data_IF_795765757643
#
_entry.id   IF_795765757643
#
_cell.length_a   1.000
_cell.length_b   1.000
_cell.length_c   1.000
_cell.angle_alpha   90.00
_cell.angle_beta   90.00
_cell.angle_gamma   90.00
#
_symmetry.space_group_name_H-M   'P 1'
#
loop_
_entity.id
_entity.type
_entity.pdbx_description
1 polymer ?
#
# COMPACT_ATOMS: atom_id res chain seq x y z
N UNK A 1 -8.51 15.83 12.66
CA UNK A 1 -8.38 14.02 12.70
C UNK A 1 -9.35 13.56 12.97
N UNK A 2 -10.44 13.58 13.09
CA UNK A 2 -12.00 13.24 12.78
C UNK A 2 -12.02 12.56 11.51
N UNK A 3 -11.69 13.15 9.96
CA UNK A 3 -11.94 12.42 9.07
C UNK A 3 -11.26 11.23 8.75
N UNK A 4 -10.01 10.99 9.26
CA UNK A 4 -9.32 9.71 8.84
C UNK A 4 -9.94 8.48 9.51
N UNK A 5 -10.19 8.42 10.31
CA UNK A 5 -11.41 7.48 11.52
C UNK A 5 -12.38 7.17 10.41
N UNK A 6 -13.48 7.93 9.74
CA UNK A 6 -14.36 7.47 9.37
C UNK A 6 -14.11 7.03 7.73
N UNK A 7 -13.27 7.04 6.85
CA UNK A 7 -12.89 6.80 5.78
C UNK A 7 -12.38 5.14 6.16
N UNK A 8 -11.42 4.95 7.08
CA UNK A 8 -11.19 3.65 7.56
C UNK A 8 -11.70 2.63 8.11
N UNK A 9 -12.85 2.93 8.79
CA UNK A 9 -14.66 2.24 8.95
C UNK A 9 -15.38 2.10 8.16
N UNK A 10 -15.32 3.02 6.64
CA UNK A 10 -16.18 2.49 5.91
C UNK A 10 -15.02 1.64 4.83
N UNK A 11 -13.87 1.35 5.23
CA UNK A 11 -13.32 0.49 4.30
C UNK A 11 -13.11 -0.42 4.55
N UNK A 12 -13.22 -1.13 5.81
CA UNK A 12 -13.26 -1.64 6.87
C UNK A 12 -15.19 -2.85 6.39
N UNK A 13 -15.72 -1.90 6.39
CA UNK A 13 -17.05 -2.39 6.16
C UNK A 13 -17.35 -2.55 4.70
N UNK A 14 -16.72 -1.98 3.91
CA UNK A 14 -16.50 -2.61 2.48
C UNK A 14 -15.65 -4.03 2.04
N UNK A 15 -15.04 -3.81 2.62
CA UNK A 15 -13.86 -5.12 2.52
C UNK A 15 -14.97 -6.71 3.57
N UNK A 16 -15.05 -5.92 4.90
CA UNK A 16 -16.28 -6.87 5.31
C UNK A 16 -17.63 -7.45 4.35
N UNK A 17 -17.65 -6.56 3.97
CA UNK A 17 -19.70 -6.51 3.16
C UNK A 17 -19.13 -7.84 1.70
N UNK A 18 -17.66 -7.27 0.86
CA UNK A 18 -17.25 -8.66 -0.14
C UNK A 18 -16.63 -9.76 0.44
N UNK A 19 -15.89 -9.56 1.64
CA UNK A 19 -15.60 -11.30 2.35
C UNK A 19 -16.88 -11.64 2.55
N UNK A 20 -17.66 -11.43 3.25
CA UNK A 20 -19.61 -11.64 3.83
C UNK A 20 -20.18 -12.55 2.10
N UNK A 21 -19.85 -11.01 1.19
CA UNK A 21 -20.57 -11.62 -0.37
C UNK A 21 -20.04 -12.96 -0.56
N UNK A 22 -18.49 -13.08 -0.78
CA UNK A 22 -18.05 -14.39 -0.93
C UNK A 22 -18.63 -15.80 -0.10
N UNK A 23 -18.57 -15.22 1.14
CA UNK A 23 -19.20 -16.45 1.68
C UNK A 23 -20.36 -16.83 1.55
N UNK A 24 -21.52 -15.84 1.07
CA UNK A 24 -23.25 -16.17 0.66
C UNK A 24 -23.04 -16.49 -1.05
N UNK A 25 -22.26 -16.29 -1.67
CA UNK A 25 -22.12 -16.99 -2.95
C UNK A 25 -21.56 -18.08 -3.01
N UNK A 26 -20.35 -18.70 -2.33
CA UNK A 26 -19.69 -20.17 -1.92
C UNK A 26 -20.61 -20.77 -1.87
N UNK A 27 -21.77 -20.39 -0.51
CA UNK A 27 -22.79 -21.57 0.35
C UNK A 27 -23.98 -21.41 -1.37
N UNK A 28 -23.91 -20.34 -1.78
CA UNK A 28 -25.08 -20.09 -2.95
C UNK A 28 -25.10 -21.37 -3.99
N UNK A 29 -23.46 -21.30 -4.54
CA UNK A 29 -23.14 -22.48 -5.40
C UNK A 29 -23.19 -23.83 -5.21
N UNK A 30 -23.60 -23.89 -4.00
CA UNK A 30 -22.95 -25.33 -3.38
C UNK A 30 -24.44 -25.91 -3.30
N UNK A 31 -25.18 -24.89 -2.76
CA UNK A 31 -26.69 -25.21 -2.78
C UNK A 31 -27.20 -25.61 -4.31
N UNK A 32 -26.85 -24.60 -5.30
CA UNK A 32 -27.55 -25.18 -6.58
C UNK A 32 -26.95 -26.30 -7.06
N UNK A 33 -25.52 -27.08 -6.87
CA UNK A 33 -25.15 -28.39 -7.06
C UNK A 33 -26.00 -29.38 -6.53
N UNK A 34 -26.24 -28.87 -5.25
CA UNK A 34 -27.13 -30.17 -4.61
C UNK A 34 -27.88 -30.06 -5.11
N UNK A 35 -28.90 -28.84 -5.37
CA UNK A 35 -30.07 -28.81 -6.56
C UNK A 35 -30.11 -29.59 -7.58
N UNK A 36 -29.26 -29.11 -8.46
CA UNK A 36 -29.12 -29.86 -9.63
C UNK A 36 -28.72 -31.23 -9.96
N UNK A 37 -27.86 -31.95 -9.04
CA UNK A 37 -27.65 -33.39 -8.40
C UNK A 37 -29.42 -34.20 -8.18
N UNK A 38 -29.92 -33.27 -7.32
CA UNK A 38 -31.00 -33.98 -6.61
C UNK A 38 -32.61 -33.55 -7.91
N UNK A 39 -32.65 -33.02 -8.64
CA UNK A 39 -32.99 -32.72 -9.73
C UNK A 39 -32.87 -34.17 -10.74
N UNK A 40 -31.49 -34.26 -11.10
CA UNK A 40 -31.00 -35.12 -12.33
C UNK A 40 -31.55 -36.62 -12.29
N UNK A 41 -31.58 -36.85 -10.41
CA UNK A 41 -31.78 -38.34 -9.87
C UNK A 41 -33.11 -38.48 -8.96
N UNK A 42 -34.27 -37.38 -9.24
CA UNK A 42 -35.98 -37.30 -9.22
C UNK A 42 -36.40 -38.83 -9.47
N UNK A 43 -35.71 -39.36 -10.54
CA UNK A 43 -36.44 -40.85 -11.12
C UNK A 43 -35.84 -42.18 -10.34
N UNK A 44 -34.58 -41.95 -9.74
CA UNK A 44 -34.05 -42.72 -9.30
C UNK A 44 -34.07 -43.09 -7.09
N UNK A 45 -34.33 -42.28 -6.93
CA UNK A 45 -34.61 -41.79 -5.16
C UNK A 45 -36.18 -40.86 -4.87
N UNK A 46 -36.73 -41.55 -4.19
CA UNK A 46 -37.93 -40.37 -3.90
C UNK A 46 -37.08 -38.89 -2.94
N UNK A 47 -37.33 -38.16 -3.68
CA UNK A 47 -36.74 -36.94 -3.54
C UNK A 47 -38.05 -36.22 -2.61
N UNK A 48 -37.99 -35.25 -1.64
CA UNK A 48 -38.89 -35.06 -1.35
C UNK A 48 -39.05 -33.35 -2.24
N UNK A 49 -40.38 -33.37 -3.05
CA UNK A 49 -40.74 -31.92 -4.21
C UNK A 49 -40.93 -30.55 -3.05
N UNK A 50 -41.04 -30.59 -1.97
CA UNK A 50 -41.29 -30.04 -1.19
C UNK A 50 -40.09 -29.71 -1.00
N UNK A 51 -39.26 -30.12 -0.16
CA UNK A 51 -37.80 -29.60 0.00
C UNK A 51 -36.99 -29.04 -1.14
N UNK A 52 -37.00 -29.46 -2.36
CA UNK A 52 -36.61 -28.78 -3.60
C UNK A 52 -37.08 -27.66 -3.57
N UNK A 53 -38.49 -27.15 -3.66
CA UNK A 53 -39.20 -25.92 -3.89
C UNK A 53 -38.40 -25.11 -3.48
N UNK A 54 -38.46 -25.16 -1.95
CA UNK A 54 -37.96 -24.69 -0.53
C UNK A 54 -36.78 -24.47 -1.26
N UNK A 55 -35.75 -25.20 -1.87
CA UNK A 55 -34.12 -25.01 -1.83
C UNK A 55 -34.07 -23.97 -3.39
N UNK A 56 -35.09 -23.84 -3.65
CA UNK A 56 -35.25 -22.84 -4.77
C UNK A 56 -35.91 -22.05 -4.92
N UNK A 57 -36.50 -21.59 -4.05
CA UNK A 57 -37.05 -20.31 -3.33
C UNK A 57 -35.86 -19.59 -2.72
N UNK A 58 -35.19 -20.49 -1.86
CA UNK A 58 -34.20 -19.57 -1.38
C UNK A 58 -32.89 -19.85 -2.23
N UNK A 59 -32.73 -20.26 -2.97
CA UNK A 59 -32.05 -19.76 -4.26
C UNK A 59 -32.40 -18.62 -4.94
N UNK A 60 -33.49 -18.22 -5.59
CA UNK A 60 -34.18 -16.97 -6.13
C UNK A 60 -34.16 -15.84 -5.35
N UNK A 61 -34.46 -16.02 -4.33
CA UNK A 61 -34.45 -14.86 -3.22
C UNK A 61 -33.18 -14.63 -2.56
N UNK A 62 -32.07 -15.56 -2.51
CA UNK A 62 -30.85 -14.84 -2.79
C UNK A 62 -30.34 -14.03 -3.74
N UNK A 63 -30.34 -14.31 -4.86
CA UNK A 63 -29.68 -14.10 -6.47
C UNK A 63 -31.12 -12.64 -6.36
N UNK A 64 -32.13 -12.87 -6.20
CA UNK A 64 -32.54 -11.41 -6.05
C UNK A 64 -32.26 -10.44 -5.45
N UNK A 65 -31.80 -10.63 -4.02
CA UNK A 65 -31.42 -9.88 -2.81
C UNK A 65 -29.69 -9.72 -3.39
N UNK A 66 -29.00 -10.26 -3.99
CA UNK A 66 -27.30 -10.06 -4.05
C UNK A 66 -27.74 -8.58 -5.37
N UNK A 67 -28.46 -9.04 -6.54
CA UNK A 67 -28.67 -8.10 -7.35
C UNK A 67 -29.04 -6.42 -7.25
N UNK A 68 -29.51 -6.26 -5.73
CA UNK A 68 -29.68 -5.45 -5.09
C UNK A 68 -28.65 -4.60 -4.43
N UNK A 69 -27.88 -5.42 -3.80
CA UNK A 69 -26.53 -5.08 -3.48
C UNK A 69 -25.59 -4.59 -3.98
N UNK A 70 -25.73 -4.60 -5.88
CA UNK A 70 -24.51 -4.60 -6.52
C UNK A 70 -24.87 -2.96 -7.12
N UNK A 71 -26.28 -2.40 -6.96
CA UNK A 71 -26.56 -1.24 -7.21
C UNK A 71 -25.60 -0.33 -6.72
N UNK A 72 -25.06 -0.63 -5.47
CA UNK A 72 -24.27 0.29 -4.88
C UNK A 72 -22.61 0.26 -5.67
N UNK A 73 -22.35 0.56 -7.03
CA UNK A 73 -21.33 0.41 -7.45
C UNK A 73 -19.92 1.07 -6.31
N UNK A 74 -18.57 0.89 -6.33
CA UNK A 74 -17.96 1.06 -5.94
C UNK A 74 -16.70 2.12 -6.40
N UNK A 75 -16.58 3.19 -6.39
CA UNK A 75 -15.63 3.96 -7.19
C UNK A 75 -14.11 3.13 -6.85
N UNK A 76 -13.72 2.71 -8.50
CA UNK A 76 -12.54 1.89 -8.35
C UNK A 76 -11.69 2.02 -7.86
N UNK A 77 -10.35 1.80 -7.73
CA UNK A 77 -9.01 2.12 -7.40
C UNK A 77 -8.41 2.74 -8.78
N UNK A 78 -7.58 4.11 -8.31
CA UNK A 78 -7.30 4.50 -9.03
C UNK A 78 -8.21 5.63 -10.26
N UNK A 79 -9.42 5.76 -9.60
CA UNK A 79 -10.41 6.61 -10.13
C UNK A 79 -11.23 7.83 -9.28
N UNK A 80 -11.92 8.39 -9.30
CA UNK A 80 -12.00 9.39 -8.64
C UNK A 80 -14.18 9.83 -8.88
N UNK A 81 -14.97 9.32 -7.82
CA UNK A 81 -15.97 9.47 -8.35
C UNK A 81 -16.90 10.71 -7.27
N UNK A 82 -17.13 12.06 -8.41
CA UNK A 82 -17.33 12.73 -7.26
C UNK A 82 -18.68 13.46 -6.80
N UNK A 83 -20.03 12.29 -7.39
CA UNK A 83 -20.83 12.68 -7.87
C UNK A 83 -21.46 11.20 -7.39
N UNK A 84 -22.11 11.17 -6.62
CA UNK A 84 -23.37 9.81 -6.01
C UNK A 84 -24.16 9.76 -7.35
N UNK A 85 -24.62 10.33 -8.39
CA UNK A 85 -25.21 10.16 -9.15
C UNK A 85 -25.19 8.69 -10.25
N UNK A 86 -24.20 8.28 -10.35
CA UNK A 86 -23.35 7.46 -10.94
C UNK A 86 -22.84 7.60 -12.38
N UNK A 87 -22.13 9.35 -12.56
CA UNK A 87 -21.27 9.43 -13.66
C UNK A 87 -20.19 8.63 -13.71
N UNK A 88 -19.50 8.22 -15.29
CA UNK A 88 -18.32 7.73 -14.99
C UNK A 88 -17.35 8.11 -14.40
N UNK A 89 -16.83 7.10 -13.53
CA UNK A 89 -14.99 7.14 -12.90
C UNK A 89 -14.01 8.00 -13.61
N UNK A 90 -13.82 8.71 -13.21
CA UNK A 90 -12.60 9.89 -14.02
C UNK A 90 -11.29 9.61 -13.34
N UNK A 91 -10.47 8.37 -13.63
CA UNK A 91 -9.05 8.56 -13.79
C UNK A 91 -8.54 9.34 -12.75
N UNK A 92 -7.27 8.87 -11.76
CA UNK A 92 -6.61 10.41 -11.28
C UNK A 92 -5.85 11.03 -11.86
N UNK A 93 -5.14 12.10 -12.03
CA UNK A 93 -4.37 12.53 -12.70
C UNK A 93 -3.11 12.26 -12.44
N UNK A 94 -1.60 12.25 -13.05
CA UNK A 94 -0.70 11.82 -12.90
C UNK A 94 0.04 12.91 -11.52
N UNK A 95 0.36 11.56 -10.60
CA UNK A 95 1.41 12.41 -9.31
C UNK A 95 0.04 12.23 -7.96
N UNK A 96 -1.26 11.67 -8.73
CA UNK A 96 -2.49 11.47 -7.80
C UNK A 96 -2.60 10.20 -7.63
N UNK A 97 -3.42 9.58 -6.82
CA UNK A 97 -3.82 8.18 -6.06
C UNK A 97 -4.95 7.75 -5.66
N UNK A 98 -5.81 7.12 -5.92
CA UNK A 98 -7.21 6.81 -5.53
C UNK A 98 -7.13 5.26 -5.05
N UNK A 99 -7.91 5.28 -3.63
CA UNK A 99 -7.95 4.09 -2.97
C UNK A 99 -9.28 3.89 -3.51
N UNK A 100 -9.84 2.80 -3.55
CA UNK A 100 -11.47 2.31 -4.06
C UNK A 100 -12.54 2.96 -2.98
N UNK A 101 -13.60 3.13 -3.57
CA UNK A 101 -14.56 4.23 -2.85
C UNK A 101 -14.33 5.79 -3.06
N UNK A 102 -13.38 6.05 -3.61
CA UNK A 102 -12.91 7.79 -3.37
C UNK A 102 -13.66 8.45 -3.89
N UNK A 103 -14.24 9.57 -3.42
CA UNK A 103 -14.60 10.87 -4.12
C UNK A 103 -13.68 11.93 -5.03
N UNK A 104 -12.49 11.67 -4.69
CA UNK A 104 -11.35 12.54 -5.09
C UNK A 104 -9.95 12.01 -5.38
N UNK A 105 -8.84 11.89 -6.28
CA UNK A 105 -7.65 11.48 -6.07
C UNK A 105 -7.11 12.08 -4.74
N UNK A 106 -5.79 11.43 -4.21
CA UNK A 106 -4.83 11.98 -3.09
C UNK A 106 -3.68 12.49 -3.89
N UNK A 107 -3.39 13.11 -3.62
CA UNK A 107 -1.67 14.06 -3.68
C UNK A 107 -0.78 12.84 -3.61
N UNK A 108 0.09 12.37 -4.00
CA UNK A 108 1.28 11.47 -3.80
C UNK A 108 2.25 12.07 -2.41
N UNK A 109 2.07 11.41 -1.43
CA UNK A 109 2.83 11.55 -0.21
C UNK A 109 4.20 12.18 -0.71
N UNK A 110 4.98 13.19 0.01
CA UNK A 110 6.41 13.42 -0.05
C UNK A 110 7.27 11.68 0.16
N UNK A 111 7.90 11.22 -0.39
CA UNK A 111 9.21 10.85 -0.10
C UNK A 111 8.49 9.19 -1.57
N UNK A 112 7.21 9.70 -2.20
CA UNK A 112 6.77 8.86 -2.92
C UNK A 112 6.73 9.34 -4.30
N UNK A 113 6.07 8.60 -5.47
CA UNK A 113 6.07 8.70 -6.73
C UNK A 113 4.51 7.69 -7.29
N UNK A 114 3.62 8.33 -8.02
CA UNK A 114 2.06 7.87 -8.42
C UNK A 114 2.56 7.84 -10.00
N UNK A 115 2.99 6.82 -10.31
CA UNK A 115 3.13 6.61 -11.75
C UNK A 115 1.83 6.51 -12.48
N UNK A 116 0.96 5.32 -12.22
CA UNK A 116 -0.01 4.76 -12.62
C UNK A 116 -1.60 5.70 -11.99
N UNK A 117 -2.04 5.79 -12.94
CA UNK A 117 -3.13 6.69 -12.73
C UNK A 117 -4.72 5.90 -12.47
N UNK A 118 -4.46 4.73 -12.63
CA UNK A 118 -5.49 3.64 -12.70
C UNK A 118 -5.81 2.72 -11.96
N UNK A 119 -4.21 2.75 -11.11
CA UNK A 119 -4.07 2.15 -9.74
C UNK A 119 -3.53 2.74 -8.41
N UNK A 120 -4.02 1.72 -7.43
CA UNK A 120 -3.82 2.27 -6.10
C UNK A 120 -2.09 1.89 -6.25
N UNK A 121 -1.14 2.63 -6.43
CA UNK A 121 0.01 2.41 -6.20
C UNK A 121 0.96 3.56 -6.10
N UNK A 122 1.67 3.74 -5.00
CA UNK A 122 2.74 4.80 -4.68
C UNK A 122 4.38 3.87 -4.46
N UNK A 123 4.73 4.33 -5.28
CA UNK A 123 6.12 3.47 -5.58
C UNK A 123 7.01 4.84 -4.58
N UNK A 124 8.18 4.21 -3.46
CA UNK A 124 9.16 4.98 -2.91
C UNK A 124 10.24 5.04 -3.40
N UNK A 125 10.72 6.56 -3.27
CA UNK A 125 11.13 6.78 -4.17
C UNK A 125 12.78 6.28 -3.64
N UNK A 126 13.94 5.82 -4.22
CA UNK A 126 15.02 5.33 -4.14
C UNK A 126 15.93 6.45 -3.72
N UNK A 127 16.67 5.92 -2.99
CA UNK A 127 17.72 6.88 -2.59
C UNK A 127 18.90 7.48 -3.39
N UNK A 128 19.20 8.77 -3.53
CA UNK A 128 19.53 9.69 -4.44
C UNK A 128 18.45 9.91 -5.27
N UNK A 129 17.73 9.74 -5.37
CA UNK A 129 15.93 10.39 -6.03
C UNK A 129 14.93 11.15 -4.87
N UNK A 130 14.30 11.85 -5.14
CA UNK A 130 13.48 12.65 -4.12
C UNK A 130 11.90 12.50 -4.29
N UNK A 131 11.11 12.86 -3.71
CA UNK A 131 9.61 13.93 -4.04
C UNK A 131 8.96 14.85 -3.15
N UNK A 132 8.75 16.19 -3.43
CA UNK A 132 8.08 16.77 -2.25
C UNK A 132 6.63 16.48 -2.39
N UNK A 133 6.37 15.58 -3.10
CA UNK A 133 4.84 14.93 -3.07
C UNK A 133 4.06 15.43 -4.45
N UNK A 134 3.15 15.15 -4.52
CA UNK A 134 2.36 15.12 -6.25
C UNK A 134 2.89 14.91 -7.41
N UNK A 135 3.75 14.07 -7.02
CA UNK A 135 4.84 13.37 -8.24
C UNK A 135 4.24 12.45 -8.98
N UNK A 136 4.57 12.22 -10.42
CA UNK A 136 4.22 10.95 -10.83
C UNK A 136 5.13 9.96 -11.12
N UNK A 137 6.74 10.91 -10.73
CA UNK A 137 7.98 9.98 -10.87
C UNK A 137 8.56 10.71 -9.77
N UNK A 138 9.88 10.27 -9.10
CA UNK A 138 10.62 10.62 -8.11
C UNK A 138 11.61 11.25 -9.13
N UNK A 139 12.17 12.80 -8.55
CA UNK A 139 13.24 13.33 -9.42
C UNK A 139 14.21 13.24 -8.65
N UNK A 140 15.46 12.79 -9.64
CA UNK A 140 16.72 12.43 -9.63
C UNK A 140 17.86 13.79 -8.58
N UNK A 141 19.17 13.50 -7.58
CA UNK A 141 18.95 14.61 -7.06
C UNK A 141 20.10 15.34 -7.73
N UNK A 142 19.96 16.61 -7.81
CA UNK A 142 20.87 16.97 -8.87
C UNK A 142 22.48 17.20 -8.81
N UNK A 143 23.01 16.99 -9.95
CA UNK A 143 24.84 16.99 -9.24
C UNK A 143 25.35 18.32 -8.50
N UNK A 144 25.98 17.68 -7.91
CA UNK A 144 26.99 18.62 -6.49
C UNK A 144 25.86 19.53 -5.27
N UNK A 145 24.44 18.08 -5.54
CA UNK A 145 24.05 18.41 -4.08
C UNK A 145 24.04 16.87 -3.69
N UNK A 146 23.49 17.00 -2.43
CA UNK A 146 23.35 15.85 -1.63
C UNK A 146 22.17 15.69 -0.85
N UNK A 147 21.05 14.51 -0.94
CA UNK A 147 19.49 14.63 -0.85
C UNK A 147 19.54 13.28 0.09
N UNK A 148 19.70 13.53 1.87
CA UNK A 148 19.81 12.53 2.33
C UNK A 148 18.35 11.81 2.73
N UNK A 149 17.55 12.64 2.60
CA UNK A 149 16.08 12.15 2.85
C UNK A 149 15.04 12.01 1.06
N UNK A 150 14.57 11.24 1.16
CA UNK A 150 13.72 10.74 -0.57
C UNK A 150 12.73 12.00 -0.66
N UNK A 151 11.89 12.72 0.83
CA UNK A 151 11.06 13.62 0.88
C UNK A 151 11.51 14.71 0.18
N UNK A 152 12.56 15.20 -0.32
CA UNK A 152 12.89 16.39 -0.56
C UNK A 152 13.40 17.68 0.32
N UNK A 153 13.42 16.84 1.49
CA UNK A 153 13.77 18.11 2.52
C UNK A 153 15.03 18.47 3.03
N UNK A 154 15.74 17.41 2.46
CA UNK A 154 17.74 17.57 2.77
C UNK A 154 18.28 17.64 1.83
N UNK A 155 17.68 18.49 0.62
CA UNK A 155 18.80 18.81 -0.39
C UNK A 155 19.97 19.75 0.10
N UNK A 156 20.77 19.61 0.09
CA UNK A 156 21.96 20.65 -0.22
C UNK A 156 23.31 20.81 -0.90
N UNK A 157 23.88 21.54 -1.12
CA UNK A 157 24.89 21.70 -2.12
C UNK A 157 26.06 20.78 -1.25
N UNK A 158 26.78 19.88 -1.88
CA UNK A 158 27.99 19.37 -1.53
C UNK A 158 29.36 20.42 -1.53
N UNK A 159 29.72 19.98 -0.03
CA UNK A 159 30.61 20.81 0.71
C UNK A 159 31.87 20.97 0.07
N UNK A 160 32.02 21.88 0.27
CA UNK A 160 33.81 22.70 -0.86
C UNK A 160 34.57 21.61 -0.93
N UNK A 161 34.79 20.91 -1.31
CA UNK A 161 36.22 19.89 -2.24
C UNK A 161 35.33 18.19 -2.29
N UNK A 162 34.32 18.49 -2.07
CA UNK A 162 33.17 17.22 -2.59
C UNK A 162 32.42 17.50 -4.10
N UNK A 163 32.27 16.50 -4.60
CA UNK A 163 31.25 16.42 -6.12
C UNK A 163 30.40 15.40 -5.78
N UNK A 164 29.25 15.45 -6.31
CA UNK A 164 28.27 13.68 -6.81
C UNK A 164 27.55 14.62 -8.12
N UNK A 165 28.17 13.21 -8.59
CA UNK A 165 27.82 13.28 -10.29
C UNK A 165 25.79 12.66 -10.68
N UNK A 166 26.29 11.83 -9.59
CA UNK A 166 24.46 11.92 -9.40
C UNK A 166 24.04 11.11 -8.04
N UNK A 167 22.81 11.17 -7.91
CA UNK A 167 22.20 10.65 -6.57
C UNK A 167 23.07 9.59 -6.09
N UNK A 168 23.76 10.16 -4.95
CA UNK A 168 24.22 9.12 -3.95
C UNK A 168 23.23 8.42 -2.85
N UNK A 169 23.45 7.22 -3.65
CA UNK A 169 22.75 5.88 -2.75
C UNK A 169 23.21 5.87 -1.57
N UNK A 170 23.33 5.75 -0.45
CA UNK A 170 23.20 5.15 0.91
C UNK A 170 22.49 3.88 0.82
N UNK A 171 23.17 2.56 0.89
CA UNK A 171 22.00 1.52 1.25
C UNK A 171 22.16 1.57 2.69
N UNK A 172 21.37 0.41 3.58
CA UNK A 172 21.01 0.62 4.87
C UNK A 172 22.74 0.76 6.20
N UNK A 173 23.64 0.80 5.46
CA UNK A 173 24.52 0.86 6.69
C UNK A 173 25.56 2.50 6.62
N UNK A 174 24.36 2.84 7.28
CA UNK A 174 25.05 4.57 7.41
C UNK A 174 26.10 5.01 8.57
N UNK A 175 26.81 3.31 8.97
CA UNK A 175 27.93 3.56 10.24
C UNK A 175 28.89 2.48 9.42
N UNK A 176 29.39 1.73 8.51
CA UNK A 176 30.29 1.06 7.80
C UNK A 176 31.13 2.16 6.89
N UNK A 177 30.16 3.18 6.13
CA UNK A 177 30.60 3.93 4.80
C UNK A 177 30.95 5.43 5.79
N UNK A 178 30.90 5.55 6.49
CA UNK A 178 31.20 7.04 7.32
C UNK A 178 32.69 6.70 7.69
N UNK A 179 32.99 5.64 7.85
CA UNK A 179 35.00 4.98 8.30
C UNK A 179 35.47 5.28 7.00
N UNK A 180 34.97 4.55 5.67
CA UNK A 180 35.30 4.27 4.55
C UNK A 180 35.79 5.76 3.47
N UNK A 181 34.59 6.31 4.11
CA UNK A 181 34.92 7.77 3.13
C UNK A 181 35.89 8.95 3.65
N UNK A 182 35.30 8.88 4.83
CA UNK A 182 36.12 10.18 6.04
C UNK A 182 36.79 9.93 7.19
N UNK A 183 38.23 9.31 7.25
CA UNK A 183 39.08 9.11 8.45
C UNK A 183 39.08 10.27 9.21
N UNK A 184 39.13 11.50 8.51
CA UNK A 184 39.77 12.44 9.65
C UNK A 184 37.54 13.31 10.09
N UNK A 185 36.56 13.05 9.35
CA UNK A 185 35.40 13.29 10.65
C UNK A 185 35.14 12.68 11.76
N UNK A 186 35.99 11.34 12.00
CA UNK A 186 35.96 10.90 13.34
C UNK A 186 36.66 12.13 14.49
N UNK A 187 37.49 12.56 14.46
CA UNK A 187 38.22 13.16 14.76
C UNK A 187 37.14 14.44 15.68
N UNK A 188 36.54 14.88 14.90
CA UNK A 188 36.01 16.17 15.13
C UNK A 188 34.68 16.58 16.10
N UNK A 189 33.84 15.63 15.65
CA UNK A 189 32.31 15.63 16.49
C UNK A 189 32.99 14.86 18.08
N UNK A 190 32.62 15.60 19.18
CA UNK A 190 32.55 15.05 20.35
C UNK A 190 31.53 13.22 20.85
N UNK A 191 30.67 13.59 20.32
CA UNK A 191 29.50 12.13 20.42
C UNK A 191 30.34 11.18 19.79
N UNK A 192 30.31 11.39 18.31
CA UNK A 192 30.74 10.23 17.73
C UNK A 192 32.25 9.86 18.56
N UNK A 193 33.00 10.33 18.84
CA UNK A 193 34.47 9.91 19.79
C UNK A 193 33.70 9.09 21.39
N UNK A 194 32.71 9.65 21.69
CA UNK A 194 31.84 8.72 22.81
C UNK A 194 31.44 7.37 22.90
N UNK A 195 30.97 7.51 21.46
CA UNK A 195 30.18 6.21 21.01
C UNK A 195 31.96 4.94 20.53
N UNK A 196 32.59 5.91 19.95
CA UNK A 196 33.87 5.14 19.75
C UNK A 196 34.58 4.47 21.19
N UNK A 197 34.79 5.27 22.16
CA UNK A 197 35.06 5.08 23.19
C UNK A 197 34.15 4.00 24.17
N UNK A 198 33.32 3.70 24.01
CA UNK A 198 32.28 2.86 24.43
C UNK A 198 32.11 1.77 24.07
N UNK A 199 32.64 1.60 22.30
CA UNK A 199 32.86 0.04 21.55
C UNK A 199 34.10 0.06 21.49
N UNK A 200 35.44 0.28 21.70
CA UNK A 200 36.36 -0.15 22.37
C UNK A 200 36.76 -0.52 23.59
N UNK A 201 36.30 -0.56 24.40
CA UNK A 201 35.63 -0.69 26.19
C UNK A 201 34.96 -2.22 25.75
N UNK A 202 34.12 -1.99 24.77
CA UNK A 202 32.93 -3.10 25.05
C UNK A 202 33.70 -4.41 24.02
N UNK A 203 34.59 -4.33 23.41
CA UNK A 203 35.43 -5.30 22.61
C UNK A 203 36.51 -5.87 23.61
N UNK A 204 36.93 -4.89 23.97
CA UNK A 204 38.16 -5.45 25.25
C UNK A 204 37.49 -6.14 26.29
N UNK A 205 36.44 -5.59 26.83
CA UNK A 205 35.69 -6.30 27.59
C UNK A 205 34.88 -7.42 26.92
N UNK A 206 34.86 -7.82 25.75
CA UNK A 206 34.39 -9.48 25.43
C UNK A 206 35.45 -10.10 25.01
N UNK A 207 36.99 -9.54 24.26
CA UNK A 207 38.02 -10.61 24.44
C UNK A 207 38.37 -11.11 25.67
N UNK A 208 38.60 -10.12 27.08
CA UNK A 208 38.79 -10.82 28.77
C UNK A 208 37.95 -11.78 29.04
N UNK A 209 36.77 -11.52 28.60
CA UNK A 209 35.64 -12.97 28.70
C UNK A 209 35.90 -13.74 27.91
N UNK A 210 36.75 -14.51 27.04
CA UNK A 210 36.81 -15.45 25.91
C UNK A 210 38.02 -15.59 26.35
N UNK A 211 39.07 -15.50 27.04
CA UNK A 211 40.13 -16.02 27.45
C UNK A 211 40.04 -17.02 28.74
#
# INVERSE_FOLDING_TARGET
MQKLGLHHARRAQVECNASRRRIVYSKLVHKARILLVAKRNVHRAPVDLNALKMMEAEIRLVQQVHLLVDLQSLCPAGYECPDTKGDAPTPCQSGYYSAGGATSCTPCPPGYACPDTTLNLRLQCAVGSYSSGGAASCTPCPAGYQCLLTNGSSIQPCYPGWYSPHAFSAPEDIFATILEICPEIAQSDPVLRAIQATNARAQTSFLNRVR
#
